data_IF_153911322095
#
_entry.id   IF_153911322095
#
_cell.length_a   1.000
_cell.length_b   1.000
_cell.length_c   1.000
_cell.angle_alpha   90.00
_cell.angle_beta   90.00
_cell.angle_gamma   90.00
#
_symmetry.space_group_name_H-M   'P 1'
#
loop_
_entity.id
_entity.type
_entity.pdbx_description
1 polymer ?
#
# COMPACT_ATOMS: atom_id res chain seq x y z
N UNK A 1 -36.18 5.25 -7.20
CA UNK A 1 -35.49 5.12 -6.16
C UNK A 1 -34.98 3.37 -5.96
N UNK A 2 -34.00 2.49 -7.11
CA UNK A 2 -34.59 1.43 -6.48
C UNK A 2 -33.36 0.83 -5.51
N UNK A 3 -34.38 0.25 -4.37
CA UNK A 3 -34.00 -0.34 -3.19
C UNK A 3 -33.09 -1.60 -3.96
N UNK A 4 -31.93 -1.52 -3.74
CA UNK A 4 -31.27 -2.85 -4.05
C UNK A 4 -31.54 -3.45 -3.22
N UNK A 5 -32.21 -5.00 -3.36
CA UNK A 5 -32.76 -5.86 -2.87
C UNK A 5 -31.52 -6.32 -1.76
N UNK A 6 -32.03 -6.32 -0.82
CA UNK A 6 -30.83 -7.09 0.49
C UNK A 6 -30.10 -8.46 0.04
N UNK A 7 -30.65 -9.17 -0.28
CA UNK A 7 -29.90 -10.89 -0.78
C UNK A 7 -29.23 -10.09 -2.16
N UNK A 8 -29.83 -9.39 -2.97
CA UNK A 8 -28.24 -9.27 -3.98
C UNK A 8 -27.25 -8.64 -3.43
N UNK A 9 -27.51 -7.44 -2.28
CA UNK A 9 -25.83 -6.85 -2.30
C UNK A 9 -25.22 -8.05 -0.72
N UNK A 10 -25.79 -9.47 -0.43
CA UNK A 10 -24.98 -9.92 -0.13
C UNK A 10 -24.58 -10.96 -0.77
N UNK A 11 -25.49 -11.38 -2.24
CA UNK A 11 -24.79 -11.82 -2.99
C UNK A 11 -23.38 -11.44 -3.81
N UNK A 12 -23.18 -10.29 -3.89
CA UNK A 12 -22.27 -9.85 -4.50
C UNK A 12 -20.87 -9.62 -3.40
N UNK A 13 -21.58 -9.26 -2.29
CA UNK A 13 -20.56 -9.21 -1.28
C UNK A 13 -19.74 -10.80 -0.66
N UNK A 14 -20.20 -11.80 -0.66
CA UNK A 14 -19.56 -13.16 -0.81
C UNK A 14 -19.05 -13.29 -1.88
N UNK A 15 -19.23 -13.08 -3.24
CA UNK A 15 -18.50 -12.96 -4.50
C UNK A 15 -17.30 -12.42 -4.39
N UNK A 16 -17.34 -10.63 -3.76
CA UNK A 16 -16.26 -10.16 -3.73
C UNK A 16 -15.29 -10.84 -2.95
N UNK A 17 -15.17 -11.28 -1.62
CA UNK A 17 -14.66 -11.79 -0.57
C UNK A 17 -14.07 -13.04 -1.01
N UNK A 18 -14.59 -14.04 -1.91
CA UNK A 18 -13.86 -14.99 -2.71
C UNK A 18 -12.98 -14.43 -3.41
N UNK A 19 -13.87 -13.65 -4.20
CA UNK A 19 -12.37 -13.10 -6.11
C UNK A 19 -11.33 -12.43 -5.52
N UNK A 20 -11.51 -11.26 -4.01
CA UNK A 20 -10.63 -10.63 -3.77
C UNK A 20 -9.81 -10.79 -2.07
N UNK A 21 -10.11 -12.31 -2.07
CA UNK A 21 -9.23 -13.55 -1.51
C UNK A 21 -8.19 -13.60 -2.08
N UNK A 22 -8.95 -14.61 -3.01
CA UNK A 22 -7.94 -15.28 -4.00
C UNK A 22 -6.66 -14.53 -4.74
N UNK A 23 -6.80 -13.12 -4.77
CA UNK A 23 -5.99 -12.48 -5.60
C UNK A 23 -5.42 -11.53 -4.74
N UNK A 24 -5.83 -11.47 -3.02
CA UNK A 24 -5.03 -10.79 -2.12
C UNK A 24 -4.01 -12.26 -1.91
N UNK A 25 -4.44 -13.64 -1.64
CA UNK A 25 -3.44 -14.75 -1.20
C UNK A 25 -2.40 -14.95 -2.56
N UNK A 26 -2.81 -14.48 -3.69
CA UNK A 26 -1.50 -14.61 -4.63
C UNK A 26 -0.44 -13.64 -4.65
N UNK A 27 -1.34 -12.46 -3.96
CA UNK A 27 0.13 -11.51 -3.85
C UNK A 27 1.23 -11.60 -3.18
N UNK A 28 1.12 -12.94 -2.20
CA UNK A 28 2.15 -13.27 -1.18
C UNK A 28 2.84 -14.09 -2.03
N UNK A 29 2.30 -14.99 -2.73
CA UNK A 29 2.88 -15.82 -3.62
C UNK A 29 3.67 -15.24 -4.85
N UNK A 30 5.20 -16.17 -5.19
CA UNK A 30 6.20 -15.98 -6.48
C UNK A 30 4.90 -15.09 -7.33
N UNK A 31 5.14 -13.89 -8.14
CA UNK A 31 4.31 -13.49 -9.46
C UNK A 31 5.03 -14.15 -10.38
N UNK A 32 6.21 -14.99 -10.44
CA UNK A 32 6.88 -15.19 -11.99
C UNK A 32 6.14 -15.70 -12.80
N UNK A 33 5.67 -15.91 -14.15
CA UNK A 33 5.06 -16.40 -15.24
C UNK A 33 4.28 -17.66 -14.98
N UNK A 34 3.32 -17.10 -14.08
CA UNK A 34 2.01 -17.85 -14.14
C UNK A 34 0.75 -16.89 -14.29
N UNK A 35 0.28 -17.22 -15.23
CA UNK A 35 -0.82 -16.76 -16.03
C UNK A 35 -2.49 -17.13 -15.09
N UNK A 36 -2.10 -17.34 -13.49
CA UNK A 36 -3.69 -17.85 -12.79
C UNK A 36 -3.66 -16.58 -12.45
N UNK A 37 -2.86 -15.40 -11.48
CA UNK A 37 -3.52 -14.17 -11.28
C UNK A 37 -3.87 -13.58 -12.29
N UNK A 38 -3.71 -13.26 -13.49
CA UNK A 38 -4.38 -12.69 -14.76
C UNK A 38 -5.81 -12.90 -15.18
N UNK A 39 -5.89 -14.40 -14.88
CA UNK A 39 -7.01 -14.92 -15.14
C UNK A 39 -8.13 -14.91 -13.65
N UNK A 40 -7.24 -15.16 -12.41
CA UNK A 40 -8.51 -14.21 -11.26
C UNK A 40 -8.74 -13.01 -11.42
N UNK A 41 -8.02 -12.08 -12.20
CA UNK A 41 -8.15 -10.61 -11.96
C UNK A 41 -8.66 -10.62 -13.07
N UNK A 42 -8.81 -10.90 -14.63
CA UNK A 42 -9.97 -11.19 -15.50
C UNK A 42 -11.51 -11.47 -14.68
N UNK A 43 -11.29 -12.48 -14.11
CA UNK A 43 -12.77 -12.84 -13.23
C UNK A 43 -13.22 -12.03 -12.06
N UNK A 44 -12.51 -11.06 -11.11
CA UNK A 44 -12.46 -10.15 -10.70
C UNK A 44 -13.00 -9.03 -11.45
N UNK A 45 -12.86 -8.42 -12.28
CA UNK A 45 -12.81 -7.40 -13.56
C UNK A 45 -13.95 -7.88 -14.20
N UNK A 46 -14.69 -8.91 -14.32
CA UNK A 46 -15.98 -8.90 -15.14
C UNK A 46 -17.18 -9.14 -13.75
N UNK A 47 -16.63 -9.38 -12.70
CA UNK A 47 -17.31 -9.23 -11.56
C UNK A 47 -17.38 -7.71 -11.24
N UNK A 48 -16.61 -7.08 -11.44
CA UNK A 48 -16.63 -5.43 -10.95
C UNK A 48 -17.19 -4.92 -12.34
N UNK A 49 -16.79 -5.38 -13.52
CA UNK A 49 -18.21 -4.72 -14.29
C UNK A 49 -19.65 -5.16 -14.04
N UNK A 50 -19.85 -6.44 -13.44
CA UNK A 50 -21.16 -6.68 -13.11
C UNK A 50 -21.59 -6.19 -12.11
N UNK A 51 -20.79 -5.95 -10.83
CA UNK A 51 -20.96 -4.99 -10.18
C UNK A 51 -21.32 -3.24 -10.26
N UNK A 52 -21.04 -2.75 -10.92
CA UNK A 52 -21.29 -1.33 -11.53
C UNK A 52 -22.07 -0.80 -11.96
N UNK A 53 -22.76 -2.67 -13.32
CA UNK A 53 -24.23 -2.36 -14.09
C UNK A 53 -24.96 -2.04 -13.06
N UNK A 54 -25.10 -2.87 -11.85
CA UNK A 54 -26.18 -3.43 -10.97
C UNK A 54 -26.35 -2.25 -9.73
N UNK A 55 -25.11 -1.19 -9.93
CA UNK A 55 -25.39 0.16 -8.24
C UNK A 55 -26.53 1.30 -9.19
N UNK A 56 -26.84 1.82 -8.49
CA UNK A 56 -27.39 3.29 -8.76
C UNK A 56 -26.06 4.48 -9.02
N UNK A 57 -25.55 5.17 -9.34
CA UNK A 57 -24.85 5.96 -9.84
C UNK A 57 -25.51 7.32 -9.79
N UNK A 58 -24.95 8.35 -8.98
CA UNK A 58 -25.38 9.85 -8.90
C UNK A 58 -24.21 10.67 -9.97
N UNK A 59 -25.20 11.38 -10.73
CA UNK A 59 -24.27 12.32 -11.76
C UNK A 59 -23.01 12.56 -11.62
N UNK A 60 -22.74 12.90 -10.50
CA UNK A 60 -21.24 13.24 -10.00
C UNK A 60 -20.25 12.14 -9.72
N UNK A 61 -20.98 11.22 -9.23
CA UNK A 61 -20.04 9.86 -9.16
C UNK A 61 -19.78 9.53 -10.71
N UNK A 62 -20.56 9.51 -11.41
CA UNK A 62 -20.32 9.34 -13.31
C UNK A 62 -19.47 9.98 -13.68
N UNK A 63 -19.56 11.52 -13.53
CA UNK A 63 -18.61 12.90 -13.97
C UNK A 63 -16.92 12.19 -13.32
N UNK A 64 -17.17 11.51 -12.21
CA UNK A 64 -15.67 11.60 -11.60
C UNK A 64 -15.19 10.09 -12.15
N UNK A 65 -16.13 8.85 -12.13
CA UNK A 65 -15.15 7.63 -12.93
C UNK A 65 -15.27 8.13 -14.35
N UNK A 66 -15.72 8.74 -14.68
CA UNK A 66 -15.48 8.85 -16.65
C UNK A 66 -14.04 9.74 -16.33
N UNK A 67 -13.84 10.72 -15.34
CA UNK A 67 -12.52 12.03 -15.60
C UNK A 67 -11.45 10.99 -15.09
N UNK A 68 -11.51 9.86 -13.93
CA UNK A 68 -10.43 9.11 -13.32
C UNK A 68 -10.25 8.29 -14.70
N UNK A 69 -11.33 7.66 -15.24
CA UNK A 69 -11.12 6.55 -16.13
C UNK A 69 -10.03 7.14 -17.18
N UNK A 70 -10.37 7.92 -17.94
CA UNK A 70 -9.86 8.73 -18.81
C UNK A 70 -8.46 9.40 -18.35
N UNK A 71 -8.29 9.65 -16.79
CA UNK A 71 -6.60 9.75 -16.57
C UNK A 71 -6.06 8.35 -16.85
N UNK A 72 -6.58 7.63 -16.46
CA UNK A 72 -5.97 6.56 -16.03
C UNK A 72 -5.60 5.43 -17.10
N UNK A 73 -6.45 5.39 -18.17
CA UNK A 73 -6.26 5.32 -19.66
C UNK A 73 -4.93 5.82 -20.04
N UNK A 74 -4.87 7.31 -19.96
CA UNK A 74 -3.98 8.21 -20.65
C UNK A 74 -2.65 7.39 -20.31
N UNK A 75 -2.63 7.30 -18.94
CA UNK A 75 -1.25 6.95 -18.08
C UNK A 75 -0.86 5.36 -18.60
N UNK A 76 -1.99 4.78 -18.78
CA UNK A 76 -1.74 3.21 -19.27
C UNK A 76 -0.83 3.30 -20.42
N UNK A 77 -1.16 4.43 -21.98
CA UNK A 77 -0.65 4.71 -23.01
C UNK A 77 0.54 5.32 -22.71
N UNK A 78 0.58 6.29 -22.14
CA UNK A 78 2.02 6.79 -21.87
C UNK A 78 3.15 5.95 -21.12
N UNK A 79 2.62 5.33 -20.17
CA UNK A 79 3.60 4.47 -19.04
C UNK A 79 3.84 3.11 -19.71
N UNK A 80 3.09 2.46 -20.45
CA UNK A 80 2.57 0.94 -20.97
C UNK A 80 2.15 0.21 -19.50
N UNK A 81 2.16 0.81 -18.16
CA UNK A 81 1.76 -0.06 -17.06
C UNK A 81 0.36 -0.03 -16.90
N UNK A 82 -0.18 -0.92 -15.91
CA UNK A 82 -1.58 -0.90 -16.07
C UNK A 82 -2.10 -0.41 -14.44
N UNK A 83 -1.37 -0.18 -13.52
CA UNK A 83 -1.28 -0.61 -12.45
C UNK A 83 -2.85 0.11 -11.63
N UNK A 84 -2.51 1.48 -12.56
CA UNK A 84 -3.94 2.13 -11.67
C UNK A 84 -4.90 1.90 -12.46
N UNK A 85 -5.13 1.51 -13.60
CA UNK A 85 -6.36 0.90 -14.08
C UNK A 85 -6.98 -0.91 -13.27
N UNK A 86 -6.04 -1.25 -12.34
CA UNK A 86 -6.20 -2.40 -11.97
C UNK A 86 -6.57 -1.90 -10.53
N UNK A 87 -6.25 -0.71 -9.88
CA UNK A 87 -6.74 -0.07 -8.61
C UNK A 87 -7.79 0.35 -8.92
N UNK A 88 -8.46 0.70 -9.93
CA UNK A 88 -10.12 1.45 -10.39
C UNK A 88 -10.67 -0.03 -10.22
N UNK A 89 -10.90 -1.17 -11.16
CA UNK A 89 -11.24 -1.98 -10.97
C UNK A 89 -11.56 -2.67 -9.97
N UNK A 90 -10.48 -2.55 -8.81
CA UNK A 90 -10.42 -3.31 -7.71
C UNK A 90 -11.26 -2.41 -6.75
N UNK A 91 -11.18 -0.94 -6.60
CA UNK A 91 -12.42 -0.12 -6.42
C UNK A 91 -13.91 -0.57 -6.52
N UNK A 92 -14.25 -0.20 -7.89
CA UNK A 92 -15.66 -0.89 -8.27
C UNK A 92 -16.21 -1.81 -7.62
N UNK A 93 -15.31 -2.90 -7.82
CA UNK A 93 -15.56 -4.63 -7.19
C UNK A 93 -16.01 -4.25 -5.54
N UNK A 94 -15.53 -3.37 -4.98
CA UNK A 94 -15.54 -2.72 -3.71
C UNK A 94 -16.84 -1.97 -3.35
N UNK A 95 -17.37 -1.64 -4.38
CA UNK A 95 -18.56 -0.73 -4.07
C UNK A 95 -19.74 -0.79 -2.98
N UNK A 96 -20.11 -0.79 -2.12
CA UNK A 96 -20.93 -0.87 -1.11
C UNK A 96 -20.71 -2.24 -0.39
N UNK A 97 -19.40 -2.84 -0.57
CA UNK A 97 -18.95 -3.74 0.64
C UNK A 97 -18.19 -2.66 1.86
N UNK A 98 -18.65 -2.80 3.29
CA UNK A 98 -18.06 -2.16 4.35
C UNK A 98 -16.48 -2.34 3.89
N UNK A 99 -16.19 -1.24 4.69
CA UNK A 99 -14.75 -1.48 4.93
C UNK A 99 -14.10 -2.35 5.40
N UNK A 100 -14.67 -2.32 6.53
CA UNK A 100 -14.44 -3.12 7.74
C UNK A 100 -14.33 -5.11 7.23
N UNK A 101 -15.25 -5.20 6.78
CA UNK A 101 -15.20 -6.59 5.13
C UNK A 101 -13.90 -6.51 5.08
N UNK A 102 -13.64 -5.91 4.15
CA UNK A 102 -12.22 -5.82 3.00
C UNK A 102 -10.91 -5.69 4.17
N UNK A 103 -11.09 -5.09 5.18
CA UNK A 103 -9.62 -5.58 6.13
C UNK A 103 -9.50 -6.54 6.72
N UNK A 104 -10.53 -6.58 7.18
CA UNK A 104 -11.07 -8.83 7.73
C UNK A 104 -10.45 -9.25 6.48
N UNK A 105 -11.19 -9.36 5.85
CA UNK A 105 -10.44 -10.30 4.31
C UNK A 105 -9.15 -10.47 3.78
N UNK A 106 -8.83 -8.76 4.21
CA UNK A 106 -7.25 -9.13 3.54
C UNK A 106 -6.24 -9.37 4.35
N UNK A 107 -6.61 -9.17 5.66
CA UNK A 107 -5.95 -9.23 6.97
C UNK A 107 -5.44 -10.83 7.35
N UNK A 108 -6.79 -11.57 6.92
CA UNK A 108 -7.09 -13.56 7.42
C UNK A 108 -5.89 -13.72 5.98
N UNK A 109 -6.51 -13.32 4.62
CA UNK A 109 -5.41 -13.57 3.43
C UNK A 109 -4.20 -13.23 3.64
N UNK A 110 -3.84 -12.15 4.25
CA UNK A 110 -2.21 -11.95 4.52
C UNK A 110 -1.58 -12.98 5.22
N UNK A 111 -2.04 -13.21 6.62
CA UNK A 111 -2.19 -14.05 7.89
C UNK A 111 -2.28 -15.43 6.80
N UNK A 112 -3.21 -15.96 6.24
CA UNK A 112 -2.78 -17.08 5.56
C UNK A 112 -1.33 -17.23 4.60
N UNK A 113 -1.52 -16.36 3.86
CA UNK A 113 -0.55 -16.11 2.54
C UNK A 113 1.16 -16.50 3.32
N UNK A 114 1.55 -15.49 4.61
CA UNK A 114 2.60 -15.14 5.07
C UNK A 114 2.62 -16.53 5.84
N UNK A 115 2.15 -17.54 6.56
CA UNK A 115 1.99 -18.57 6.80
C UNK A 115 2.56 -19.48 6.33
N UNK A 116 1.65 -19.95 4.57
CA UNK A 116 2.02 -20.70 3.88
C UNK A 116 3.09 -20.74 3.19
N UNK A 117 3.47 -19.71 2.76
CA UNK A 117 4.69 -19.10 2.06
C UNK A 117 5.59 -20.17 3.39
N UNK A 118 5.45 -19.56 4.60
CA UNK A 118 6.66 -19.98 5.65
C UNK A 118 6.87 -21.13 5.43
N UNK A 119 5.97 -22.06 5.48
CA UNK A 119 5.23 -23.41 5.46
C UNK A 119 5.88 -24.42 4.17
N UNK A 120 5.78 -23.37 3.21
CA UNK A 120 6.16 -24.03 1.77
C UNK A 120 7.58 -23.99 1.55
N UNK A 121 7.80 -23.25 2.07
CA UNK A 121 9.51 -23.31 2.09
C UNK A 121 10.19 -24.13 3.02
N UNK A 122 9.61 -24.65 4.31
CA UNK A 122 10.16 -25.70 5.23
C UNK A 122 9.78 -26.74 4.23
N UNK A 123 8.82 -26.94 3.75
CA UNK A 123 8.53 -28.14 3.32
C UNK A 123 9.29 -28.22 1.60
N UNK A 124 10.22 -27.37 1.66
CA UNK A 124 11.47 -27.66 0.45
C UNK A 124 10.23 -27.22 -0.97
N UNK A 125 9.22 -26.82 -1.07
CA UNK A 125 8.08 -26.27 -2.35
C UNK A 125 8.36 -24.98 -2.67
N UNK A 126 8.85 -24.31 -2.07
CA UNK A 126 9.49 -23.07 -2.30
C UNK A 126 11.44 -22.88 -2.14
N UNK A 127 11.45 -22.37 -2.72
CA UNK A 127 12.97 -21.86 -3.00
C UNK A 127 12.99 -20.69 -1.69
N UNK A 128 14.23 -20.78 -0.45
CA UNK A 128 14.25 -20.00 0.51
C UNK A 128 15.71 -19.02 -0.49
N UNK A 129 15.29 -17.69 -1.37
CA UNK A 129 16.38 -17.00 -1.86
C UNK A 129 17.28 -16.23 -1.01
N UNK A 130 18.30 -16.49 -1.57
CA UNK A 130 19.27 -15.73 -0.53
C UNK A 130 20.01 -14.15 -1.66
N UNK A 131 19.64 -13.29 -0.84
CA UNK A 131 20.65 -12.21 -1.41
C UNK A 131 21.73 -11.36 -0.74
N UNK A 132 22.92 -11.69 -1.11
CA UNK A 132 24.09 -11.27 -1.04
C UNK A 132 24.25 -9.56 -0.83
N UNK A 133 24.68 -8.86 0.40
CA UNK A 133 24.48 -7.63 0.33
C UNK A 133 25.62 -7.00 1.13
N UNK A 134 26.54 -6.13 0.59
CA UNK A 134 27.33 -5.22 1.07
C UNK A 134 27.07 -3.87 2.09
N UNK A 135 27.42 -4.46 3.04
CA UNK A 135 26.84 -3.41 4.44
C UNK A 135 28.04 -3.03 5.10
N UNK A 136 28.56 -1.66 5.49
CA UNK A 136 29.75 -1.56 6.40
C UNK A 136 30.91 -2.56 6.29
N UNK A 137 31.25 -2.66 4.95
CA UNK A 137 32.60 -3.50 4.83
C UNK A 137 32.57 -4.89 5.00
N UNK A 138 31.64 -5.78 5.16
CA UNK A 138 30.97 -6.61 4.99
C UNK A 138 30.26 -7.36 3.90
N UNK A 139 30.29 -8.52 3.64
CA UNK A 139 28.96 -9.19 3.14
C UNK A 139 28.10 -9.68 3.79
N UNK A 140 26.91 -9.24 3.96
CA UNK A 140 25.80 -9.94 4.96
C UNK A 140 24.67 -10.81 3.61
N UNK A 141 24.42 -12.39 3.97
CA UNK A 141 23.43 -13.12 3.74
C UNK A 141 22.38 -12.84 4.55
N UNK A 142 21.71 -12.30 3.45
CA UNK A 142 19.61 -12.51 3.78
C UNK A 142 19.07 -13.20 3.07
N UNK A 143 18.14 -13.48 3.74
CA UNK A 143 16.86 -14.28 3.42
C UNK A 143 15.59 -14.03 3.21
N UNK A 144 14.82 -14.13 2.12
CA UNK A 144 13.62 -14.28 1.95
C UNK A 144 12.52 -14.90 1.78
N UNK A 145 12.70 -16.25 2.57
CA UNK A 145 11.86 -16.98 2.83
C UNK A 145 10.63 -17.07 2.40
N UNK A 146 10.71 -17.71 0.70
CA UNK A 146 9.58 -17.55 -0.19
C UNK A 146 9.31 -16.27 -0.76
N UNK A 147 9.51 -15.41 -0.59
CA UNK A 147 9.07 -13.70 -0.79
C UNK A 147 10.57 -13.59 -2.07
N UNK A 148 9.69 -12.72 -3.14
CA UNK A 148 10.80 -11.93 -3.64
C UNK A 148 12.01 -11.76 -3.55
N UNK A 149 11.90 -10.85 -2.12
CA UNK A 149 12.97 -10.36 -1.70
C UNK A 149 12.77 -10.47 -0.20
N UNK A 150 14.13 -9.95 0.46
CA UNK A 150 13.73 -9.87 2.14
C UNK A 150 13.30 -9.03 2.74
N UNK A 151 13.27 -7.51 2.12
CA UNK A 151 12.03 -6.47 2.24
C UNK A 151 10.83 -6.63 1.76
N UNK A 152 10.36 -7.51 1.24
CA UNK A 152 9.05 -8.16 0.53
C UNK A 152 8.94 -8.64 2.01
N UNK A 153 8.87 -9.73 2.37
CA UNK A 153 8.91 -10.62 3.62
C UNK A 153 8.64 -9.65 4.50
N UNK A 154 9.23 -8.32 4.85
CA UNK A 154 9.04 -7.68 6.49
C UNK A 154 7.88 -6.71 5.94
N UNK A 155 7.77 -5.90 4.74
CA UNK A 155 6.63 -5.39 4.63
C UNK A 155 5.20 -5.95 4.14
N UNK A 156 5.43 -7.45 3.89
CA UNK A 156 4.49 -8.24 3.97
C UNK A 156 3.53 -8.53 5.72
N UNK A 157 5.25 -8.91 6.65
CA UNK A 157 4.44 -8.79 7.89
C UNK A 157 4.21 -7.64 8.48
N UNK A 158 4.97 -5.90 8.20
CA UNK A 158 4.72 -4.86 8.76
C UNK A 158 2.85 -4.73 8.10
N UNK A 159 1.86 -4.79 6.89
CA UNK A 159 1.21 -4.58 6.54
C UNK A 159 -0.02 -5.19 7.60
N UNK A 160 0.34 -6.85 7.55
CA UNK A 160 -0.35 -7.80 8.81
C UNK A 160 -0.77 -6.76 9.89
N UNK A 161 0.55 -6.30 10.77
CA UNK A 161 0.69 -5.82 11.92
C UNK A 161 -0.08 -4.48 12.01
N UNK A 162 -0.16 -3.80 10.78
CA UNK A 162 -1.19 -2.52 10.56
C UNK A 162 -2.76 -2.92 10.31
N UNK A 163 -2.73 -4.19 9.53
CA UNK A 163 -4.39 -4.00 10.08
C UNK A 163 -4.99 -4.98 11.07
N UNK A 164 -3.92 -5.62 11.71
CA UNK A 164 -4.10 -6.13 13.02
C UNK A 164 -4.28 -5.09 14.22
N UNK A 165 -3.66 -3.91 13.84
CA UNK A 165 -4.24 -3.37 14.93
C UNK A 165 -5.35 -2.33 14.99
N UNK A 166 -5.02 -1.99 13.93
CA UNK A 166 -6.71 -1.07 12.93
C UNK A 166 -7.86 -1.93 14.01
N UNK A 167 -8.16 -3.07 13.40
CA UNK A 167 -8.59 -3.47 13.13
C UNK A 167 -9.34 -4.10 14.83
N UNK A 168 -8.47 -3.99 15.70
CA UNK A 168 -8.42 -4.54 17.47
C UNK A 168 -8.06 -3.08 17.98
N UNK A 169 -8.12 -1.72 17.33
CA UNK A 169 -7.19 -0.96 17.97
C UNK A 169 -7.83 -0.46 19.26
N UNK A 170 -9.06 -1.12 19.98
CA UNK A 170 -9.39 -0.30 21.29
C UNK A 170 -9.31 -1.41 21.69
N UNK A 171 -9.20 -3.24 21.48
CA UNK A 171 -9.35 -3.98 21.89
C UNK A 171 -7.75 -4.82 22.67
N UNK A 172 -6.89 -4.22 22.00
CA UNK A 172 -5.31 -4.94 21.80
C UNK A 172 -4.85 -4.96 23.35
N UNK A 173 -4.36 -5.73 23.58
CA UNK A 173 -3.75 -5.94 25.44
C UNK A 173 -1.94 -5.57 24.69
N UNK A 174 -1.33 -5.08 25.36
CA UNK A 174 0.60 -4.87 25.42
C UNK A 174 1.25 -6.08 25.37
N UNK A 175 0.55 -7.09 26.35
CA UNK A 175 0.99 -8.67 25.60
C UNK A 175 1.05 -9.42 24.06
N UNK A 176 0.31 -8.55 23.16
CA UNK A 176 -0.21 -8.90 21.83
C UNK A 176 1.26 -7.89 21.09
N UNK A 177 1.28 -6.39 21.60
CA UNK A 177 1.99 -5.85 21.30
C UNK A 177 3.83 -6.26 21.55
N UNK A 178 3.97 -7.27 22.58
CA UNK A 178 5.35 -7.84 23.18
C UNK A 178 5.76 -8.87 22.19
N UNK A 179 4.29 -9.68 21.70
CA UNK A 179 4.77 -11.19 20.88
C UNK A 179 5.05 -10.53 19.12
N UNK A 180 4.40 -9.36 18.89
CA UNK A 180 4.54 -8.83 17.57
C UNK A 180 5.86 -8.34 17.43
N UNK A 181 6.49 -7.78 18.51
CA UNK A 181 8.32 -7.48 18.85
C UNK A 181 8.82 -8.71 18.73
N UNK A 182 8.89 -10.04 19.62
CA UNK A 182 9.58 -10.76 19.61
C UNK A 182 9.35 -11.44 17.82
N UNK A 183 8.52 -11.49 17.19
CA UNK A 183 7.88 -11.98 15.82
C UNK A 183 8.68 -10.98 14.80
N UNK A 184 9.06 -9.61 15.25
CA UNK A 184 9.72 -8.95 14.27
C UNK A 184 11.03 -9.18 14.13
N UNK A 185 11.37 -9.20 15.79
CA UNK A 185 13.08 -9.31 15.47
C UNK A 185 13.45 -11.05 15.11
N UNK A 186 12.86 -11.76 14.99
CA UNK A 186 13.24 -13.27 14.82
C UNK A 186 13.02 -13.32 13.39
N UNK A 187 11.81 -12.32 12.90
CA UNK A 187 12.19 -11.67 10.78
C UNK A 187 13.07 -11.10 10.61
N UNK A 188 13.25 -10.17 11.31
CA UNK A 188 14.79 -9.54 10.83
C UNK A 188 16.02 -10.21 11.59
N UNK A 189 16.05 -10.86 12.23
CA UNK A 189 17.21 -12.39 12.31
C UNK A 189 17.84 -12.97 10.88
N UNK A 190 16.55 -13.16 10.29
CA UNK A 190 16.53 -14.08 8.74
C UNK A 190 16.66 -12.99 7.54
N UNK A 191 16.04 -11.90 7.38
CA UNK A 191 15.85 -11.05 6.30
C UNK A 191 16.62 -9.83 6.48
N UNK A 192 17.23 -9.79 7.55
CA UNK A 192 18.14 -8.43 7.94
C UNK A 192 17.47 -7.27 7.43
N UNK A 193 16.14 -7.20 6.98
CA UNK A 193 15.62 -5.97 6.25
C UNK A 193 15.25 -4.55 7.56
N UNK A 194 16.32 -3.92 7.51
CA UNK A 194 16.56 -2.51 8.46
C UNK A 194 15.25 -2.23 8.89
N UNK A 195 14.90 -1.82 7.45
CA UNK A 195 13.35 -0.54 7.43
C UNK A 195 12.65 -1.03 7.73
N UNK A 196 11.88 -2.79 7.51
CA UNK A 196 10.88 -3.71 7.64
C UNK A 196 10.83 -3.54 9.48
N UNK A 197 12.13 -3.87 10.45
CA UNK A 197 11.98 -4.09 11.34
C UNK A 197 11.45 -2.67 11.93
N UNK A 198 12.45 -1.57 11.49
CA UNK A 198 12.04 -0.13 12.33
C UNK A 198 10.61 0.60 12.24
N UNK A 199 9.88 -0.08 10.65
CA UNK A 199 8.68 0.47 10.39
C UNK A 199 7.81 -0.48 11.35
N UNK A 200 7.84 -1.79 11.46
CA UNK A 200 7.12 -2.70 13.05
C UNK A 200 7.10 -1.89 14.04
N UNK A 201 8.67 -1.40 14.68
CA UNK A 201 8.46 -0.65 15.61
C UNK A 201 7.55 0.64 15.93
N UNK A 202 8.30 1.13 14.62
CA UNK A 202 7.27 2.90 14.77
C UNK A 202 5.64 2.16 14.10
N UNK A 203 5.06 1.69 14.15
CA UNK A 203 3.52 0.96 14.24
C UNK A 203 3.48 0.96 15.49
N UNK A 204 4.20 -0.30 16.03
CA UNK A 204 4.15 -0.61 17.53
C UNK A 204 3.74 0.83 18.60
N UNK A 205 5.10 1.54 18.33
CA UNK A 205 4.92 2.58 19.38
C UNK A 205 4.38 3.84 18.84
N UNK A 206 3.81 4.08 17.79
CA UNK A 206 3.06 4.94 17.55
C UNK A 206 1.44 4.93 18.25
N UNK A 207 1.50 3.31 17.87
CA UNK A 207 -0.21 2.62 18.46
C UNK A 207 0.01 3.21 20.25
N UNK A 208 0.81 2.17 20.70
CA UNK A 208 0.93 2.76 21.87
C UNK A 208 0.72 4.60 22.58
N UNK A 209 1.71 4.73 21.63
CA UNK A 209 1.39 6.47 21.93
C UNK A 209 0.60 7.21 21.78
N UNK A 210 -0.53 6.86 20.25
CA UNK A 210 -1.40 7.27 19.92
C UNK A 210 -2.89 6.64 20.82
N UNK A 211 -2.57 5.81 21.58
CA UNK A 211 -3.54 5.25 22.51
C UNK A 211 -3.81 5.42 24.08
N UNK A 212 -2.55 6.18 24.45
CA UNK A 212 -1.99 6.88 25.69
C UNK A 212 -2.09 8.41 25.38
N UNK A 213 -1.86 9.09 24.77
CA UNK A 213 -1.49 10.42 24.89
C UNK A 213 -2.25 11.36 24.00
N UNK A 214 -3.12 12.46 24.78
CA UNK A 214 -4.26 12.82 23.90
C UNK A 214 -3.46 14.11 23.02
N UNK A 215 -2.23 14.73 23.24
CA UNK A 215 -1.23 15.58 22.60
C UNK A 215 -1.31 15.23 21.31
N UNK A 216 -0.82 13.75 21.15
CA UNK A 216 -0.01 13.15 20.03
C UNK A 216 -1.54 12.89 19.04
N UNK A 217 -2.82 12.99 19.49
CA UNK A 217 -3.94 12.07 18.83
C UNK A 217 -4.36 13.23 18.76
N UNK A 218 -4.16 14.65 19.25
CA UNK A 218 -4.37 16.24 18.71
C UNK A 218 -3.14 16.73 17.47
N UNK A 219 -2.28 16.21 17.82
CA UNK A 219 -1.08 16.70 16.67
C UNK A 219 -1.50 15.58 15.28
N UNK A 220 -2.05 14.41 15.94
CA UNK A 220 -2.24 13.34 14.50
C UNK A 220 -3.19 14.02 13.71
N UNK A 221 -4.04 14.14 14.10
CA UNK A 221 -5.34 14.80 13.43
C UNK A 221 -5.03 15.97 12.73
N UNK A 222 -4.04 16.89 13.05
CA UNK A 222 -3.61 17.79 12.31
C UNK A 222 -2.83 17.60 11.55
N UNK A 223 -1.86 16.55 11.26
CA UNK A 223 -0.78 15.78 10.34
C UNK A 223 -1.08 14.92 9.72
N UNK A 224 -2.18 14.38 9.90
CA UNK A 224 -2.12 13.13 9.26
C UNK A 224 -3.02 13.56 7.87
N UNK A 225 -3.79 14.78 7.34
CA UNK A 225 -4.18 14.52 6.12
C UNK A 225 -2.67 15.49 5.02
N UNK A 226 -2.01 15.89 5.89
CA UNK A 226 -0.54 16.61 4.95
C UNK A 226 0.68 15.59 4.44
N UNK A 227 0.96 14.37 5.63
CA UNK A 227 1.85 13.76 5.52
C UNK A 227 2.05 13.02 4.13
N UNK A 228 1.64 12.83 3.31
CA UNK A 228 1.95 12.63 1.98
C UNK A 228 2.28 13.94 0.82
N UNK A 229 2.49 14.68 1.16
CA UNK A 229 2.35 15.79 0.83
C UNK A 229 4.17 16.51 1.45
N UNK A 230 4.11 16.22 2.55
CA UNK A 230 5.35 16.20 3.76
C UNK A 230 6.28 15.42 3.17
N UNK A 231 5.85 13.85 2.75
CA UNK A 231 6.95 13.12 2.45
C UNK A 231 7.50 13.34 0.90
N UNK A 232 6.35 13.72 0.19
CA UNK A 232 6.85 14.05 -1.47
C UNK A 232 8.13 15.27 -1.51
N UNK A 233 7.14 16.34 -0.35
CA UNK A 233 8.27 17.91 -0.57
C UNK A 233 9.09 17.61 0.17
N UNK A 234 9.54 16.69 1.08
CA UNK A 234 10.84 16.12 1.84
C UNK A 234 11.90 15.38 0.79
N UNK A 235 11.23 14.74 0.08
CA UNK A 235 11.96 13.61 -0.96
C UNK A 235 12.30 15.02 -2.28
N UNK A 236 11.50 15.04 -2.44
CA UNK A 236 12.13 16.31 -3.75
C UNK A 236 12.88 17.41 -3.41
N UNK A 237 12.96 18.07 -1.97
CA UNK A 237 13.69 18.86 -1.73
C UNK A 237 15.03 18.13 -1.66
N UNK A 238 15.47 17.05 -0.87
CA UNK A 238 16.37 16.25 -0.55
C UNK A 238 17.20 15.60 -1.79
N UNK A 239 16.36 15.28 -3.01
CA UNK A 239 16.74 14.10 -3.54
C UNK A 239 17.47 15.46 -5.09
N UNK A 240 16.60 16.38 -5.09
CA UNK A 240 16.81 17.33 -6.07
C UNK A 240 17.89 19.08 -5.75
N UNK A 241 17.22 19.48 -4.63
CA UNK A 241 18.16 20.21 -4.67
C UNK A 241 19.05 20.51 -3.06
N UNK A 242 19.11 19.35 -2.35
CA UNK A 242 20.24 19.59 -1.51
C UNK A 242 21.19 18.04 -0.95
N UNK A 243 20.78 17.38 -1.89
CA UNK A 243 21.55 15.77 -2.07
C UNK A 243 22.94 16.02 -1.69
N UNK A 244 23.63 17.17 -1.97
CA UNK A 244 25.14 17.46 -2.08
C UNK A 244 25.27 17.84 -1.09
N UNK A 245 24.73 18.39 0.36
CA UNK A 245 24.85 18.45 1.68
C UNK A 245 25.61 17.42 2.49
N UNK A 246 26.31 17.83 3.16
CA UNK A 246 26.79 16.52 4.34
C UNK A 246 25.61 15.90 5.38
N UNK A 247 24.86 16.85 5.41
CA UNK A 247 23.11 16.36 6.34
C UNK A 247 22.43 15.61 5.50
N UNK A 248 22.25 15.28 3.81
CA UNK A 248 21.54 14.90 3.18
C UNK A 248 22.06 13.51 3.12
N UNK A 249 23.42 13.26 2.79
CA UNK A 249 24.32 12.35 2.79
C UNK A 249 24.43 11.34 4.13
N UNK A 250 24.32 11.99 5.15
CA UNK A 250 24.41 10.76 6.26
C UNK A 250 22.68 10.47 6.47
N UNK A 251 21.67 11.32 5.88
CA UNK A 251 19.91 10.48 5.80
C UNK A 251 19.93 9.38 4.79
N UNK A 252 20.49 9.54 3.72
CA UNK A 252 20.40 8.73 2.41
C UNK A 252 21.13 7.37 3.05
N UNK A 253 22.61 7.71 3.93
CA UNK A 253 23.22 6.34 4.58
C UNK A 253 21.98 5.69 5.35
N UNK A 254 21.14 6.51 6.29
CA UNK A 254 20.37 5.98 7.30
C UNK A 254 19.14 5.27 6.34
N UNK A 255 18.40 5.59 5.30
CA UNK A 255 17.47 5.51 4.44
C UNK A 255 17.98 4.23 3.38
N UNK A 256 19.22 4.04 3.27
CA UNK A 256 20.20 3.19 2.68
C UNK A 256 20.13 3.27 1.47
N UNK A 257 19.94 4.92 0.64
CA UNK A 257 20.26 5.14 -0.57
C UNK A 257 19.21 5.61 -1.07
N UNK A 258 17.68 5.40 -0.65
CA UNK A 258 16.64 6.15 -1.36
C UNK A 258 16.33 7.02 -1.86
N UNK A 259 17.24 8.63 -0.80
CA UNK A 259 17.24 9.75 -1.14
C UNK A 259 18.08 9.64 -2.66
N UNK A 260 19.29 9.25 -2.95
CA UNK A 260 20.16 9.13 -4.12
C UNK A 260 19.33 8.18 -5.18
N UNK A 261 18.64 6.86 -4.63
CA UNK A 261 18.10 6.67 -5.68
C UNK A 261 16.46 7.35 -6.59
N UNK A 262 15.66 8.55 -5.84
CA UNK A 262 15.17 9.31 -6.19
C UNK A 262 16.06 10.19 -6.67
N UNK A 263 16.61 10.79 -6.75
CA UNK A 263 17.39 11.75 -7.43
C UNK A 263 17.93 10.71 -8.81
N UNK A 264 18.60 9.64 -8.99
CA UNK A 264 18.23 9.32 -10.34
C UNK A 264 17.57 9.34 -10.98
N UNK A 265 16.16 8.81 -10.22
CA UNK A 265 15.40 8.47 -11.30
C UNK A 265 14.31 9.83 -11.64
N UNK A 266 14.31 10.93 -10.38
CA UNK A 266 13.82 12.14 -10.74
C UNK A 266 14.45 13.08 -11.74
N UNK A 267 15.65 13.35 -11.84
CA UNK A 267 16.00 13.93 -12.69
C UNK A 267 15.99 14.43 -14.64
N UNK A 268 15.70 13.14 -15.04
CA UNK A 268 15.34 12.77 -16.55
C UNK A 268 13.41 11.88 -16.61
N UNK A 269 12.84 12.36 -15.66
CA UNK A 269 11.64 11.37 -15.60
C UNK A 269 10.44 12.58 -15.12
N UNK A 270 10.49 13.89 -14.97
CA UNK A 270 9.33 14.39 -14.62
C UNK A 270 8.18 14.93 -16.07
N UNK A 271 7.39 13.92 -15.81
CA UNK A 271 6.23 14.21 -17.36
C UNK A 271 5.12 13.79 -16.33
N UNK A 272 4.04 14.47 -17.56
CA UNK A 272 2.55 15.17 -16.92
C UNK A 272 1.26 13.42 -16.87
N UNK A 273 1.98 12.28 -17.65
CA UNK A 273 1.50 11.30 -17.84
C UNK A 273 2.68 9.98 -16.83
N UNK A 274 3.61 10.29 -16.42
CA UNK A 274 4.23 9.39 -16.61
C UNK A 274 5.21 8.78 -17.83
N UNK A 275 5.92 7.86 -17.86
CA UNK A 275 7.40 7.57 -18.36
C UNK A 275 7.29 6.18 -18.33
N UNK A 276 7.46 5.25 -19.81
CA UNK A 276 7.45 4.21 -19.51
C UNK A 276 8.42 3.14 -18.38
N UNK A 277 7.79 1.94 -18.61
CA UNK A 277 8.56 1.12 -16.99
C UNK A 277 9.73 0.63 -17.89
N UNK A 278 9.94 0.47 -19.01
CA UNK A 278 11.48 -0.12 -19.66
C UNK A 278 12.62 1.06 -19.65
N UNK A 279 12.64 1.87 -19.47
CA UNK A 279 12.81 3.45 -19.43
C UNK A 279 13.62 3.28 -18.22
N UNK A 280 12.56 2.33 -17.32
CA UNK A 280 13.76 2.64 -16.24
C UNK A 280 13.96 1.43 -15.04
N UNK A 281 13.61 0.24 -16.03
CA UNK A 281 14.27 -1.06 -16.03
C UNK A 281 15.68 -0.94 -16.41
N UNK A 282 15.92 -0.03 -18.05
CA UNK A 282 16.69 -0.25 -18.53
C UNK A 282 18.39 0.50 -18.06
N UNK A 283 17.87 1.51 -17.69
CA UNK A 283 18.78 2.67 -17.22
C UNK A 283 19.03 2.43 -15.41
N UNK A 284 18.25 1.94 -14.85
CA UNK A 284 17.95 1.86 -13.48
C UNK A 284 17.97 0.68 -12.56
N UNK A 285 17.66 -0.42 -13.22
CA UNK A 285 17.35 -1.57 -12.76
C UNK A 285 17.04 -2.40 -11.32
N UNK A 286 17.87 -1.72 -10.75
CA UNK A 286 18.09 -2.50 -9.13
C UNK A 286 17.33 -1.51 -8.16
N UNK A 287 17.01 -0.29 -8.69
CA UNK A 287 16.94 0.84 -7.25
C UNK A 287 15.32 1.36 -7.56
N UNK A 288 14.69 1.20 -8.50
CA UNK A 288 12.86 1.26 -8.71
C UNK A 288 12.30 0.87 -7.78
N UNK A 289 12.29 0.47 -7.07
CA UNK A 289 11.19 -0.13 -6.16
C UNK A 289 11.83 -0.09 -4.73
N UNK A 290 12.17 1.03 -4.65
CA UNK A 290 12.59 1.08 -3.21
C UNK A 290 11.93 2.63 -2.49
N UNK A 291 11.35 3.53 -3.03
CA UNK A 291 10.41 4.80 -2.40
C UNK A 291 9.27 4.76 -3.86
N UNK A 292 8.04 4.65 -3.41
CA UNK A 292 7.17 4.84 -3.64
C UNK A 292 6.73 6.09 -4.23
N UNK A 293 6.89 7.12 -3.84
CA UNK A 293 7.04 8.83 -4.29
C UNK A 293 7.74 8.96 -5.54
N UNK A 294 9.20 8.52 -5.29
CA UNK A 294 9.61 8.80 -6.94
C UNK A 294 9.27 7.59 -7.67
N UNK A 295 8.91 6.52 -7.86
CA UNK A 295 8.27 5.68 -8.64
C UNK A 295 7.47 5.98 -8.91
N UNK A 296 6.16 6.10 -8.01
CA UNK A 296 4.74 6.96 -8.66
C UNK A 296 5.17 8.26 -9.44
N UNK A 297 5.92 9.06 -9.01
CA UNK A 297 5.88 10.34 -9.88
C UNK A 297 6.43 10.04 -11.23
N UNK A 298 7.41 9.34 -11.68
CA UNK A 298 8.18 8.85 -12.78
C UNK A 298 7.08 7.85 -13.79
N UNK A 299 6.14 7.43 -12.77
CA UNK A 299 5.62 6.28 -13.93
C UNK A 299 4.20 6.89 -14.07
N UNK A 300 3.93 7.33 -13.27
CA UNK A 300 2.12 7.81 -13.34
C UNK A 300 2.59 9.01 -13.58
N UNK A 301 3.04 10.25 -13.64
CA UNK A 301 3.29 10.93 -13.70
C UNK A 301 2.55 12.32 -12.43
N UNK A 302 3.26 13.25 -12.95
CA UNK A 302 2.62 14.91 -11.72
C UNK A 302 0.90 14.70 -11.66
N UNK A 303 0.06 14.54 -12.81
CA UNK A 303 -1.35 14.58 -12.47
C UNK A 303 -1.98 13.98 -11.39
N UNK A 304 -1.80 12.49 -11.95
CA UNK A 304 -2.39 11.43 -11.32
C UNK A 304 -1.51 11.55 -9.77
N UNK A 305 -0.17 11.65 -9.38
CA UNK A 305 0.54 11.53 -8.31
C UNK A 305 0.01 12.72 -7.34
N UNK A 306 0.15 14.09 -7.80
CA UNK A 306 -0.71 14.76 -7.41
C UNK A 306 -2.16 14.49 -6.87
N UNK A 307 -2.88 14.03 -7.90
CA UNK A 307 -4.53 13.65 -7.43
C UNK A 307 -4.75 12.57 -6.83
N UNK A 308 -3.65 11.56 -6.46
CA UNK A 308 -4.07 10.60 -5.39
C UNK A 308 -3.77 11.09 -4.25
N UNK A 309 -2.81 12.07 -4.17
CA UNK A 309 -2.40 12.61 -3.33
C UNK A 309 -3.21 14.07 -2.35
N UNK A 310 -4.05 14.50 -3.44
CA UNK A 310 -5.12 15.32 -3.24
C UNK A 310 -6.16 14.81 -2.23
N UNK A 311 -6.75 13.73 -3.32
CA UNK A 311 -7.87 12.43 -2.66
C UNK A 311 -7.71 12.10 -1.32
N UNK A 312 -6.32 11.17 -0.95
CA UNK A 312 -5.70 11.25 0.02
C UNK A 312 -5.84 12.30 1.19
N UNK A 313 -6.07 13.53 1.12
CA UNK A 313 -5.79 14.46 1.78
C UNK A 313 -7.35 14.87 2.37
N UNK A 314 -8.03 14.98 1.33
CA UNK A 314 -9.94 14.92 0.93
C UNK A 314 -10.03 13.81 1.79
N UNK A 315 -9.64 12.70 1.63
CA UNK A 315 -10.33 11.11 2.50
C UNK A 315 -9.82 11.34 4.40
N UNK A 316 -8.54 11.90 4.67
CA UNK A 316 -7.63 11.94 5.87
C UNK A 316 -8.68 13.20 6.33
N UNK A 317 -8.82 14.21 5.83
CA UNK A 317 -9.70 15.54 6.40
C UNK A 317 -10.90 14.93 7.21
N UNK A 318 -11.78 14.34 6.22
CA UNK A 318 -13.19 13.43 6.45
C UNK A 318 -12.70 12.67 7.93
N UNK A 319 -12.21 11.42 7.51
CA UNK A 319 -11.92 10.84 8.99
C UNK A 319 -11.33 11.85 9.91
N UNK A 320 -11.15 13.14 10.15
CA UNK A 320 -10.37 13.64 11.18
C UNK A 320 -11.90 14.34 11.41
N UNK A 321 -12.70 14.83 10.60
CA UNK A 321 -14.19 14.90 10.88
C UNK A 321 -15.27 13.80 12.06
N UNK A 322 -14.80 12.77 11.28
CA UNK A 322 -15.17 11.85 11.67
C UNK A 322 -14.19 11.04 13.33
N UNK A 323 -13.77 12.04 13.60
CA UNK A 323 -12.77 11.55 15.03
C UNK A 323 -12.35 9.87 14.77
N UNK A 324 -12.13 9.32 13.68
CA UNK A 324 -11.25 7.65 13.34
C UNK A 324 -10.06 7.64 13.63
N UNK A 325 -9.54 7.76 14.69
CA UNK A 325 -7.89 7.85 14.96
C UNK A 325 -7.28 6.35 14.32
N UNK A 326 -8.11 5.30 14.62
CA UNK A 326 -7.57 4.18 13.80
C UNK A 326 -7.30 3.98 12.28
N UNK A 327 -8.43 4.48 11.72
CA UNK A 327 -8.12 5.04 10.54
C UNK A 327 -7.07 6.05 9.83
N UNK A 328 -6.37 7.07 10.99
CA UNK A 328 -5.43 7.77 10.67
C UNK A 328 -4.61 6.97 10.78
N UNK A 329 -4.09 6.77 11.68
CA UNK A 329 -3.18 5.36 12.17
C UNK A 329 -2.91 4.97 11.14
N UNK A 330 -3.77 4.15 10.01
CA UNK A 330 -3.18 3.53 9.16
C UNK A 330 -2.77 4.45 7.97
N UNK A 331 -3.31 5.92 8.05
CA UNK A 331 -2.82 6.24 6.89
C UNK A 331 -1.77 7.20 7.21
N UNK A 332 -1.29 7.31 8.11
CA UNK A 332 0.40 7.92 8.82
C UNK A 332 1.26 6.36 8.55
N UNK A 333 1.14 5.30 9.07
CA UNK A 333 1.84 4.24 8.70
C UNK A 333 1.92 3.20 7.37
N UNK A 334 1.19 3.47 6.35
CA UNK A 334 1.15 3.57 5.21
C UNK A 334 2.42 4.05 4.88
N UNK A 335 2.18 5.84 4.99
CA UNK A 335 3.27 6.90 4.32
C UNK A 335 4.24 6.47 4.58
N UNK A 336 4.42 5.67 5.84
CA UNK A 336 6.03 5.67 6.26
C UNK A 336 6.25 4.52 5.10
N UNK A 337 5.68 3.52 5.05
CA UNK A 337 5.82 2.77 4.33
C UNK A 337 5.90 2.76 2.65
N UNK A 338 5.38 3.90 2.49
CA UNK A 338 5.77 4.53 0.92
C UNK A 338 7.17 5.50 0.68
N UNK A 339 7.38 5.69 1.34
CA UNK A 339 8.55 6.20 1.90
C UNK A 339 9.96 5.21 1.67
N UNK A 340 9.30 4.29 1.81
CA UNK A 340 10.71 3.32 1.97
C UNK A 340 10.40 2.30 1.18
N UNK A 341 9.42 1.94 0.17
CA UNK A 341 9.60 1.31 -0.80
C UNK A 341 8.19 1.25 -1.63
N UNK A 342 7.83 0.78 -2.56
CA UNK A 342 7.07 0.72 -3.84
C UNK A 342 5.90 0.65 -3.71
N UNK A 343 4.64 0.69 -2.96
CA UNK A 343 3.98 0.30 -2.90
C UNK A 343 2.25 0.87 -2.89
N UNK A 344 2.20 2.47 -3.55
CA UNK A 344 1.18 3.26 -3.31
C UNK A 344 0.54 2.90 -4.63
N UNK A 345 0.69 1.93 -5.36
CA UNK A 345 0.33 1.83 -6.75
C UNK A 345 -0.09 0.10 -6.69
N UNK A 346 -0.20 -0.23 -5.48
CA UNK A 346 -0.37 -1.88 -4.38
C UNK A 346 -1.69 -2.29 -3.63
N UNK A 347 -2.40 -2.20 -4.56
CA UNK A 347 -3.87 -2.23 -3.88
C UNK A 347 -4.06 -3.05 -2.53
N UNK A 348 -3.34 -3.85 -2.34
CA UNK A 348 -3.09 -5.24 -1.31
C UNK A 348 -1.97 -4.77 -0.10
N UNK A 349 -1.08 -3.44 -0.66
CA UNK A 349 -0.14 -3.32 0.17
C UNK A 349 -1.00 -1.61 0.86
N UNK A 350 -1.44 -1.08 -0.20
CA UNK A 350 -2.32 0.36 -0.02
C UNK A 350 -3.49 0.47 0.66
N UNK A 351 -3.59 0.10 1.47
CA UNK A 351 -4.96 -0.29 2.15
C UNK A 351 -5.57 1.55 1.83
N UNK A 352 -4.79 2.17 2.03
CA UNK A 352 -5.72 4.15 1.99
C UNK A 352 -6.22 3.91 0.99
N UNK A 353 -6.33 3.62 -0.39
CA UNK A 353 -6.97 3.33 -1.76
C UNK A 353 -8.42 2.90 -1.45
N UNK A 354 -8.76 2.24 -0.70
CA UNK A 354 -10.29 1.35 -0.09
C UNK A 354 -10.56 2.81 0.55
N UNK A 355 -10.52 3.16 1.50
CA UNK A 355 -11.01 4.31 2.20
C UNK A 355 -11.15 5.46 1.19
N UNK A 356 -10.53 5.84 0.34
CA UNK A 356 -10.15 6.78 -0.82
C UNK A 356 -11.60 6.98 -1.52
N UNK A 357 -11.45 5.40 -1.74
CA UNK A 357 -12.96 4.65 -3.05
C UNK A 357 -13.89 4.99 -2.09
N UNK A 358 -13.89 4.92 -1.10
CA UNK A 358 -15.30 5.02 0.07
C UNK A 358 -15.58 6.11 0.26
N UNK A 359 -14.13 7.51 0.07
CA UNK A 359 -15.06 8.52 -0.16
C UNK A 359 -15.65 9.44 -1.04
N UNK A 360 -14.88 8.79 -2.23
CA UNK A 360 -15.30 9.19 -3.63
C UNK A 360 -16.75 8.91 -3.99
N UNK A 361 -17.15 7.41 -3.69
CA UNK A 361 -18.79 7.43 -3.81
C UNK A 361 -19.40 7.86 -2.32
N UNK A 362 -19.08 8.62 -1.37
CA UNK A 362 -19.91 8.83 -0.45
C UNK A 362 -19.99 7.63 0.73
N UNK A 363 -19.75 6.57 0.97
CA UNK A 363 -19.82 5.20 1.83
C UNK A 363 -18.98 5.52 2.63
N UNK A 364 -18.23 6.69 3.19
CA UNK A 364 -17.42 6.22 4.27
C UNK A 364 -18.07 6.75 5.57
N UNK A 365 -19.24 6.71 5.59
CA UNK A 365 -20.12 6.59 6.92
C UNK A 365 -21.49 6.14 7.08
N UNK A 366 -21.60 4.97 5.89
CA UNK A 366 -22.41 4.09 6.06
C UNK A 366 -22.56 2.62 6.60
N UNK A 367 -21.84 2.77 7.74
CA UNK A 367 -21.23 1.30 8.80
C UNK A 367 -21.62 1.27 9.32
N UNK A 368 -23.33 1.71 9.46
CA UNK A 368 -24.70 1.13 10.46
C UNK A 368 -26.34 1.00 9.93
N UNK A 369 -26.00 0.22 8.85
CA UNK A 369 -27.25 -0.66 8.40
C UNK A 369 -27.70 -2.02 8.63
#
# INVERSE_FOLDING_TARGET
>A
MMKINKNKNYFFEVIFIILFSLLALYTGVYRDGNYLYDYLFLLYAFYAFLRSITITYSRKEIIILISVTILFVLNSFFSKGNSWLSILIILLGSRKIAIDRIIDSLLICKIISFIGVLTFVNLHILENKQVLTYRYGEVVARYAYGFNHPNTLHAFFFIIIMLFIYRFFTKLKYLHLVIILIINQYIYSISVARTGYFLVIFAVVFYIILRNNFLIQQVTFKIAPYVQFIAMFSLLLFSLFFFNTPIVSKLDNLLSGRIYYAKLILTDSLNLFGNEINYFIDRYILFFHDNSYSSTLALSGIIITFGYMYLYFKTSRKLVQDHNIAALYLFVSNSLLFYSEDYIREPFLNITLFFIGKYIFNELGEINE
#
